data_IF_728890104536
#
_entry.id   IF_728890104536
#
_cell.length_a   1.000
_cell.length_b   1.000
_cell.length_c   1.000
_cell.angle_alpha   90.00
_cell.angle_beta   90.00
_cell.angle_gamma   90.00
#
_symmetry.space_group_name_H-M   'P 1'
#
loop_
_entity.id
_entity.type
_entity.pdbx_description
1 polymer ?
#
# COMPACT_ATOMS: atom_id res chain seq x y z
N UNK A 1 8.71 -37.37 3.40
CA UNK A 1 8.04 -37.44 4.66
C UNK A 1 9.02 -36.45 5.42
N UNK A 2 10.06 -35.44 4.78
CA UNK A 2 10.82 -34.53 5.52
C UNK A 2 9.94 -32.99 5.65
N UNK A 3 9.61 -32.73 4.86
CA UNK A 3 8.98 -31.34 4.29
C UNK A 3 7.46 -31.10 5.06
N UNK A 4 7.13 -31.94 5.57
CA UNK A 4 5.47 -32.17 5.99
C UNK A 4 6.11 -32.04 7.43
N UNK A 5 6.98 -32.59 7.94
CA UNK A 5 7.48 -32.41 9.22
C UNK A 5 7.98 -30.84 9.63
N UNK A 6 8.84 -30.91 8.72
CA UNK A 6 9.47 -28.93 8.79
C UNK A 6 8.23 -28.13 8.72
N UNK A 7 7.33 -27.95 8.45
CA UNK A 7 6.28 -27.14 8.86
C UNK A 7 5.29 -27.24 9.88
N UNK A 8 5.54 -28.41 10.26
CA UNK A 8 4.73 -28.46 12.10
C UNK A 8 4.79 -27.66 12.76
N UNK A 9 5.78 -26.15 12.32
CA UNK A 9 5.49 -25.11 13.12
C UNK A 9 4.78 -24.45 13.53
N UNK A 10 4.45 -24.12 12.17
CA UNK A 10 3.10 -22.99 11.64
C UNK A 10 1.64 -23.76 12.53
N UNK A 11 1.58 -25.29 12.07
CA UNK A 11 0.47 -25.60 13.01
C UNK A 11 0.39 -25.69 14.51
N UNK A 12 1.57 -25.84 15.42
CA UNK A 12 1.95 -25.42 16.44
C UNK A 12 1.33 -24.03 17.24
N UNK A 13 1.46 -22.94 16.33
CA UNK A 13 1.54 -21.75 16.65
C UNK A 13 0.23 -21.78 17.20
N UNK A 14 0.44 -21.61 18.83
CA UNK A 14 -1.37 -21.20 19.27
C UNK A 14 -1.72 -20.10 18.87
N UNK A 15 -1.20 -18.83 18.12
CA UNK A 15 -2.15 -17.65 17.85
C UNK A 15 -2.98 -17.61 16.58
N UNK A 16 -3.41 -18.70 16.52
CA UNK A 16 -3.57 -18.77 14.78
C UNK A 16 -5.27 -18.63 15.89
N UNK A 17 -6.10 -18.04 15.02
CA UNK A 17 -7.51 -17.65 15.29
C UNK A 17 -8.31 -18.05 14.98
N UNK A 18 -8.52 -18.72 13.47
CA UNK A 18 -8.99 -19.25 12.28
C UNK A 18 -9.65 -21.18 13.01
N UNK A 19 -11.05 -20.73 13.24
CA UNK A 19 -11.87 -22.30 13.52
C UNK A 19 -11.03 -23.53 13.87
N UNK A 20 -10.91 -23.61 12.01
CA UNK A 20 -10.25 -24.52 11.98
C UNK A 20 -9.18 -24.50 10.59
N UNK A 21 -8.04 -25.13 11.15
CA UNK A 21 -6.68 -25.11 10.25
C UNK A 21 -6.51 -26.44 10.11
N UNK A 22 -6.93 -27.12 8.24
CA UNK A 22 -5.96 -27.84 8.21
C UNK A 22 -5.25 -27.99 6.97
N UNK A 23 -4.20 -28.40 7.17
CA UNK A 23 -2.93 -28.36 6.44
C UNK A 23 -2.89 -29.81 6.05
N UNK A 24 -2.30 -29.62 4.48
CA UNK A 24 -2.01 -30.93 3.56
C UNK A 24 -1.00 -31.31 3.25
N UNK A 25 0.28 -31.35 3.82
CA UNK A 25 1.32 -31.10 3.47
C UNK A 25 2.22 -30.35 3.09
N UNK A 26 2.23 -29.06 1.98
CA UNK A 26 2.41 -27.63 2.10
C UNK A 26 1.28 -27.08 1.75
N UNK A 27 0.10 -27.19 0.99
CA UNK A 27 -1.32 -26.77 1.14
C UNK A 27 -1.68 -26.26 2.87
N UNK A 28 -2.17 -24.91 2.86
CA UNK A 28 -2.86 -24.47 3.86
C UNK A 28 -4.22 -24.19 3.65
N UNK A 29 -5.52 -24.94 4.59
CA UNK A 29 -6.64 -24.23 4.31
C UNK A 29 -7.11 -23.49 5.73
N UNK A 30 -7.80 -22.99 5.53
CA UNK A 30 -8.45 -21.79 6.77
C UNK A 30 -9.96 -21.84 6.63
N UNK A 31 -10.41 -22.26 8.11
CA UNK A 31 -11.95 -22.17 7.63
C UNK A 31 -12.11 -20.92 9.17
N UNK A 32 -13.16 -19.96 8.92
CA UNK A 32 -13.58 -19.26 9.85
C UNK A 32 -14.67 -18.51 9.53
N UNK A 33 -15.84 -18.54 10.16
CA UNK A 33 -17.44 -17.97 9.99
C UNK A 33 -16.93 -16.19 9.91
N UNK A 34 -15.50 -15.73 10.42
CA UNK A 34 -15.14 -14.49 10.29
C UNK A 34 -13.78 -14.21 9.26
N UNK A 35 -14.30 -13.74 8.39
CA UNK A 35 -12.85 -13.19 7.22
C UNK A 35 -11.80 -12.68 7.84
N UNK A 36 -11.99 -11.75 8.35
CA UNK A 36 -11.03 -11.03 9.53
C UNK A 36 -9.79 -12.15 10.19
N UNK A 37 -10.27 -12.71 11.00
CA UNK A 37 -9.75 -14.29 11.67
C UNK A 37 -8.82 -14.78 10.61
N UNK A 38 -9.38 -15.36 9.39
CA UNK A 38 -8.84 -15.84 8.09
C UNK A 38 -7.36 -14.68 7.77
N UNK A 39 -7.85 -13.81 7.64
CA UNK A 39 -6.78 -12.97 7.29
C UNK A 39 -5.55 -12.93 7.92
N UNK A 40 -5.89 -12.71 9.43
CA UNK A 40 -4.88 -12.68 10.32
C UNK A 40 -4.16 -13.71 10.43
N UNK A 41 -4.59 -15.30 10.25
CA UNK A 41 -3.74 -16.03 9.97
C UNK A 41 -2.99 -16.61 9.16
N UNK A 42 -3.88 -16.05 8.22
CA UNK A 42 -3.02 -16.31 6.59
C UNK A 42 -1.59 -15.02 6.41
N UNK A 43 -1.66 -13.56 7.08
CA UNK A 43 -0.63 -13.00 7.31
C UNK A 43 0.63 -13.67 8.00
N UNK A 44 -0.10 -14.32 9.30
CA UNK A 44 0.66 -14.94 10.46
C UNK A 44 1.30 -16.09 10.01
N UNK A 45 0.62 -16.83 9.19
CA UNK A 45 1.64 -18.22 8.38
C UNK A 45 2.50 -17.48 7.44
N UNK A 46 2.21 -16.53 6.78
CA UNK A 46 3.57 -16.22 5.61
C UNK A 46 4.47 -15.72 6.46
N UNK A 47 4.08 -14.66 7.45
CA UNK A 47 5.29 -14.55 8.37
C UNK A 47 6.46 -15.66 8.99
N UNK A 48 5.57 -16.58 9.44
CA UNK A 48 6.58 -17.78 9.77
C UNK A 48 7.23 -18.63 8.83
N UNK A 49 6.42 -18.72 7.92
CA UNK A 49 7.16 -19.71 6.57
C UNK A 49 8.32 -18.62 6.21
N UNK A 50 7.95 -17.04 5.69
CA UNK A 50 9.49 -16.17 5.92
C UNK A 50 10.75 -15.95 6.74
N UNK A 51 10.11 -16.37 8.06
CA UNK A 51 11.10 -16.44 8.91
C UNK A 51 12.16 -17.94 8.77
N UNK A 52 11.72 -18.50 7.86
CA UNK A 52 12.47 -19.78 7.57
C UNK A 52 12.92 -19.38 5.96
N UNK A 53 12.78 -18.58 5.36
CA UNK A 53 13.01 -18.36 4.27
C UNK A 53 11.88 -19.44 2.99
N UNK A 54 10.67 -19.36 3.74
CA UNK A 54 9.56 -19.76 2.56
C UNK A 54 8.57 -18.77 2.26
N UNK A 55 8.20 -18.89 1.06
CA UNK A 55 6.89 -17.87 0.76
C UNK A 55 5.91 -18.25 0.31
N UNK A 56 4.64 -18.27 1.01
CA UNK A 56 3.37 -18.75 -0.05
C UNK A 56 3.23 -18.63 -1.07
N UNK A 57 2.82 -19.37 -2.18
CA UNK A 57 2.68 -19.23 -3.65
C UNK A 57 1.13 -18.50 -4.05
N UNK A 58 1.43 -16.94 -4.41
CA UNK A 58 0.29 -16.50 -4.68
C UNK A 58 -0.69 -16.85 -5.80
N UNK A 59 -0.08 -17.22 -6.22
CA UNK A 59 -1.01 -18.09 -7.70
C UNK A 59 -1.53 -19.25 -7.09
N UNK A 60 -1.20 -19.82 -6.21
CA UNK A 60 -1.51 -21.23 -5.88
C UNK A 60 -3.12 -20.42 -4.63
N UNK A 61 -3.01 -19.64 -4.30
CA UNK A 61 -3.63 -19.06 -2.82
C UNK A 61 -4.99 -18.60 -3.56
N UNK A 62 -6.06 -19.59 -2.86
CA UNK A 62 -7.50 -19.74 -3.63
C UNK A 62 -8.25 -19.41 -2.23
N UNK A 63 -8.85 -18.36 -2.47
CA UNK A 63 -10.54 -18.00 -1.70
C UNK A 63 -11.63 -19.12 -2.33
N UNK A 64 -11.58 -20.31 -1.97
CA UNK A 64 -12.79 -21.27 -2.19
C UNK A 64 -14.30 -21.36 -2.06
N UNK A 65 -15.06 -20.20 -2.97
CA UNK A 65 -16.35 -19.89 -3.20
C UNK A 65 -16.20 -20.37 -5.02
N UNK A 66 -16.86 -22.05 -5.19
CA UNK A 66 -17.08 -22.14 -6.73
C UNK A 66 -17.61 -21.32 -7.74
N UNK A 67 -18.26 -20.11 -7.25
CA UNK A 67 -18.75 -19.14 -8.10
C UNK A 67 -17.86 -18.24 -8.45
N UNK A 68 -16.57 -18.24 -7.82
CA UNK A 68 -15.45 -17.07 -8.31
C UNK A 68 -15.27 -17.86 -9.54
N UNK A 69 -14.68 -18.71 -9.98
CA UNK A 69 -14.00 -18.57 -11.86
C UNK A 69 -14.98 -17.65 -12.89
N UNK A 70 -16.40 -18.68 -12.68
CA UNK A 70 -16.92 -18.43 -13.55
C UNK A 70 -17.52 -16.69 -13.74
N UNK A 71 -17.86 -16.32 -12.33
CA UNK A 71 -18.12 -14.74 -12.59
C UNK A 71 -16.54 -13.96 -12.46
N UNK A 72 -15.57 -14.26 -12.41
CA UNK A 72 -14.51 -13.70 -12.70
C UNK A 72 -14.34 -13.55 -14.24
N UNK A 73 -14.70 -14.62 -14.99
CA UNK A 73 -15.25 -14.34 -16.46
C UNK A 73 -15.77 -13.89 -16.96
N UNK A 74 -16.91 -13.36 -16.38
CA UNK A 74 -18.01 -12.60 -16.57
C UNK A 74 -17.56 -11.31 -16.35
N UNK A 75 -17.09 -10.81 -15.09
CA UNK A 75 -16.49 -9.38 -14.87
C UNK A 75 -15.37 -9.00 -16.32
N UNK A 76 -13.94 -10.31 -16.52
CA UNK A 76 -13.30 -9.85 -17.30
C UNK A 76 -13.87 -9.62 -18.26
N UNK A 77 -14.92 -10.13 -19.13
CA UNK A 77 -15.96 -9.99 -20.31
C UNK A 77 -16.44 -8.30 -20.11
N UNK A 78 -17.05 -8.11 -19.28
CA UNK A 78 -17.86 -6.73 -18.80
C UNK A 78 -16.93 -5.46 -18.83
N UNK A 79 -15.62 -5.93 -18.00
CA UNK A 79 -14.25 -4.92 -18.34
C UNK A 79 -13.89 -4.76 -19.84
N UNK A 80 -13.89 -6.00 -20.36
CA UNK A 80 -13.18 -5.81 -22.07
C UNK A 80 -14.42 -5.19 -22.68
N UNK A 81 -15.45 -4.95 -22.53
CA UNK A 81 -16.70 -4.77 -23.11
C UNK A 81 -16.58 -3.31 -22.99
N UNK A 82 -16.60 -2.93 -21.72
CA UNK A 82 -16.28 -1.58 -21.13
C UNK A 82 -15.33 -0.80 -21.39
N UNK A 83 -13.69 -1.66 -22.00
CA UNK A 83 -13.03 -1.13 -22.61
C UNK A 83 -12.26 -1.52 -24.21
N UNK A 84 -13.33 -2.63 -25.00
CA UNK A 84 -13.31 -2.71 -26.14
C UNK A 84 -13.51 -1.52 -27.28
N UNK A 85 -13.77 -0.11 -26.05
CA UNK A 85 -14.18 0.95 -27.13
C UNK A 85 -12.86 1.59 -27.32
N UNK A 86 -11.95 1.34 -27.11
CA UNK A 86 -10.16 1.23 -27.51
C UNK A 86 -9.30 0.55 -28.37
N UNK A 87 -10.05 -0.18 -29.12
CA UNK A 87 -8.86 -0.64 -30.61
C UNK A 87 -9.13 0.00 -31.74
N UNK A 88 -9.39 1.10 -31.97
CA UNK A 88 -9.79 1.61 -33.28
C UNK A 88 -8.41 1.47 -33.81
N UNK A 89 -8.58 0.80 -35.18
CA UNK A 89 -7.67 0.53 -36.07
C UNK A 89 -8.03 2.01 -36.90
N UNK A 90 -7.64 2.81 -37.40
CA UNK A 90 -7.12 3.74 -38.45
C UNK A 90 -6.50 3.30 -39.51
N UNK A 91 -7.70 3.44 -40.45
CA UNK A 91 -7.60 3.09 -41.55
C UNK A 91 -6.67 4.16 -42.78
N UNK A 92 -5.64 4.22 -42.83
CA UNK A 92 -4.86 5.29 -43.64
C UNK A 92 -4.19 4.06 -44.85
N UNK A 93 -5.00 4.12 -45.84
CA UNK A 93 -4.45 3.62 -47.19
C UNK A 93 -3.47 4.17 -47.83
N UNK A 94 -2.60 3.51 -47.84
CA UNK A 94 -1.08 3.60 -48.47
C UNK A 94 -0.92 2.25 -48.91
N UNK A 95 -0.71 1.65 -49.85
CA UNK A 95 -0.65 0.57 -51.10
C UNK A 95 0.61 -0.40 -50.60
N UNK A 96 -0.09 -1.24 -49.21
CA UNK A 96 1.14 -2.53 -48.86
C UNK A 96 -0.25 -3.58 -49.05
N UNK A 97 -0.16 -4.57 -49.05
CA UNK A 97 -1.12 -5.72 -48.91
C UNK A 97 -1.26 -6.10 -47.95
N UNK A 98 -0.78 -5.69 -46.64
CA UNK A 98 -0.67 -6.00 -45.00
C UNK A 98 -1.25 -4.18 -44.63
N UNK A 99 -2.25 -4.87 -43.73
CA UNK A 99 -2.79 -3.62 -42.68
C UNK A 99 -1.27 -3.77 -41.40
N UNK A 100 -0.71 -2.87 -41.22
CA UNK A 100 0.26 -3.12 -40.14
C UNK A 100 -0.85 -1.81 -39.36
N UNK A 101 -1.09 -2.43 -38.36
CA UNK A 101 -1.46 -2.07 -37.00
C UNK A 101 -0.73 -1.31 -35.73
N UNK A 102 -0.72 -0.23 -36.19
CA UNK A 102 -0.37 0.77 -34.86
C UNK A 102 -0.99 0.81 -33.36
N UNK A 103 -0.91 0.56 -32.60
CA UNK A 103 -1.96 0.73 -31.32
C UNK A 103 -1.65 2.25 -31.20
N UNK A 104 -3.03 3.13 -31.74
CA UNK A 104 -3.29 4.59 -31.18
C UNK A 104 -3.81 4.53 -29.84
N UNK A 105 -3.89 4.89 -28.98
CA UNK A 105 -4.26 5.40 -27.54
C UNK A 105 -5.48 6.33 -27.86
N UNK A 106 -6.80 5.59 -28.13
CA UNK A 106 -7.48 6.86 -28.32
C UNK A 106 -8.56 7.16 -27.22
N UNK A 107 -7.71 8.20 -26.48
CA UNK A 107 -8.13 8.54 -25.19
C UNK A 107 -9.59 8.74 -25.46
N UNK A 108 -11.05 8.36 -25.39
CA UNK A 108 -12.24 8.93 -25.14
C UNK A 108 -12.74 8.62 -23.35
N UNK A 109 -13.46 9.70 -23.15
CA UNK A 109 -13.80 9.94 -22.00
C UNK A 109 -14.86 8.87 -21.06
N UNK A 110 -14.46 8.42 -20.38
CA UNK A 110 -15.86 7.30 -20.59
C UNK A 110 -17.55 8.07 -19.74
N UNK A 111 -18.16 7.33 -19.73
CA UNK A 111 -19.63 7.61 -19.85
C UNK A 111 -19.56 7.76 -18.21
N UNK A 112 -20.20 8.55 -17.19
CA UNK A 112 -20.31 8.30 -15.97
C UNK A 112 -21.07 7.28 -15.72
N UNK A 113 -21.61 6.38 -16.53
CA UNK A 113 -22.39 5.05 -16.14
C UNK A 113 -21.38 3.66 -16.39
N UNK A 114 -20.36 4.30 -17.13
CA UNK A 114 -19.30 3.32 -17.45
C UNK A 114 -18.72 3.28 -16.06
N UNK A 115 -17.95 4.91 -15.24
CA UNK A 115 -17.25 4.77 -14.41
C UNK A 115 -17.75 4.54 -13.12
N UNK A 116 -19.06 4.15 -12.90
CA UNK A 116 -19.75 3.67 -11.99
C UNK A 116 -19.93 1.91 -12.39
N UNK A 117 -20.15 1.58 -13.41
CA UNK A 117 -19.86 -0.01 -13.52
C UNK A 117 -18.91 -0.45 -13.11
N UNK A 118 -17.83 0.30 -13.38
CA UNK A 118 -16.31 0.05 -12.83
C UNK A 118 -15.81 -0.02 -11.51
N UNK A 119 -16.81 0.84 -10.91
CA UNK A 119 -16.79 1.19 -9.33
C UNK A 119 -17.44 0.10 -8.33
N UNK A 120 -18.31 -0.77 -8.95
CA UNK A 120 -19.32 -1.66 -9.00
C UNK A 120 -18.58 -3.08 -9.35
N UNK A 121 -17.92 -3.24 -9.81
CA UNK A 121 -17.23 -3.92 -10.33
C UNK A 121 -15.89 -3.99 -9.02
N UNK A 122 -15.17 -3.31 -8.73
CA UNK A 122 -14.12 -3.30 -7.51
C UNK A 122 -14.91 -3.88 -6.14
N UNK A 123 -16.46 -3.32 -6.34
CA UNK A 123 -17.30 -4.37 -4.84
C UNK A 123 -17.36 -5.76 -5.22
N UNK A 124 -17.39 -6.47 -6.28
CA UNK A 124 -17.08 -7.78 -6.39
C UNK A 124 -16.48 -8.94 -5.58
N UNK A 125 -16.88 -9.87 -5.40
CA UNK A 125 -15.74 -10.70 -4.61
C UNK A 125 -15.13 -11.57 -5.75
N UNK A 126 -14.78 -11.65 -7.02
CA UNK A 126 -14.75 -12.49 -7.53
C UNK A 126 -13.88 -11.73 -8.24
N UNK A 127 -13.23 -10.19 -8.19
CA UNK A 127 -12.11 -9.70 -8.90
C UNK A 127 -10.94 -9.78 -8.14
N UNK A 128 -9.94 -10.12 -9.01
CA UNK A 128 -8.58 -10.14 -8.81
C UNK A 128 -7.74 -8.44 -8.27
N UNK A 129 -6.71 -8.95 -7.84
CA UNK A 129 -5.32 -8.07 -7.61
C UNK A 129 -5.65 -7.04 -9.43
N UNK A 130 -4.83 -8.19 -10.14
CA UNK A 130 -4.82 -7.61 -11.42
C UNK A 130 -5.81 -6.69 -12.25
N UNK A 131 -7.06 -7.45 -12.02
CA UNK A 131 -7.66 -6.71 -12.82
C UNK A 131 -8.48 -5.25 -11.67
N UNK A 132 -8.51 -5.53 -10.45
CA UNK A 132 -8.66 -4.39 -10.00
C UNK A 132 -7.27 -3.17 -10.20
N UNK A 133 -6.19 -3.63 -10.59
CA UNK A 133 -5.32 -2.34 -11.26
C UNK A 133 -5.52 -2.14 -12.04
N UNK A 134 -5.76 -2.79 -13.73
CA UNK A 134 -6.77 -2.23 -14.51
C UNK A 134 -7.38 -1.54 -14.10
N UNK A 135 -8.43 -1.82 -13.98
CA UNK A 135 -9.52 -0.86 -13.24
C UNK A 135 -9.28 0.79 -12.47
N UNK A 136 -8.18 0.26 -11.75
CA UNK A 136 -7.67 1.74 -10.95
C UNK A 136 -6.64 2.68 -12.40
N UNK A 137 -6.07 1.90 -13.45
CA UNK A 137 -5.19 2.15 -14.28
C UNK A 137 -6.29 3.11 -15.40
N UNK A 138 -7.33 2.68 -15.32
CA UNK A 138 -8.60 3.08 -16.29
C UNK A 138 -9.11 4.61 -15.57
N UNK A 139 -9.38 4.34 -14.11
CA UNK A 139 -10.11 5.36 -13.99
C UNK A 139 -9.30 6.39 -13.47
N UNK A 140 -8.04 6.21 -13.48
CA UNK A 140 -6.99 7.67 -13.23
C UNK A 140 -7.03 7.93 -14.57
N UNK A 141 -7.27 7.50 -15.93
CA UNK A 141 -7.43 8.09 -16.73
C UNK A 141 -8.87 9.10 -16.99
N UNK A 142 -9.61 8.69 -16.77
CA UNK A 142 -11.08 8.78 -16.51
C UNK A 142 -11.95 10.26 -15.42
N UNK A 143 -11.17 9.78 -14.68
CA UNK A 143 -12.35 9.95 -13.09
C UNK A 143 -11.17 10.57 -12.33
N UNK A 144 -11.56 11.81 -11.87
CA UNK A 144 -10.83 12.84 -11.02
C UNK A 144 -11.36 12.45 -9.70
N UNK A 145 -12.16 11.72 -9.35
CA UNK A 145 -13.22 11.35 -7.81
C UNK A 145 -12.48 10.33 -7.14
N UNK A 146 -11.25 10.32 -6.79
CA UNK A 146 -10.33 9.14 -5.39
C UNK A 146 -11.25 8.96 -4.89
N UNK A 147 -12.78 9.65 -4.21
CA UNK A 147 -12.75 9.47 -2.56
C UNK A 147 -14.09 8.31 -3.12
N UNK A 148 -14.05 7.90 -3.89
CA UNK A 148 -15.32 6.98 -4.65
C UNK A 148 -14.40 5.31 -4.11
N UNK A 149 -12.88 5.37 -5.11
CA UNK A 149 -12.78 4.36 -5.05
C UNK A 149 -11.69 3.76 -4.20
N UNK A 150 -11.06 4.98 -3.69
CA UNK A 150 -9.69 4.42 -2.62
C UNK A 150 -10.22 4.00 -1.50
N UNK A 151 -11.22 3.77 -0.81
CA UNK A 151 -11.74 3.61 0.45
C UNK A 151 -11.80 1.72 0.13
N UNK A 152 -12.30 1.78 -1.26
CA UNK A 152 -12.71 0.29 -1.89
C UNK A 152 -11.29 -0.58 -1.38
N UNK A 153 -10.17 -0.29 -2.40
CA UNK A 153 -9.06 -0.69 -3.05
C UNK A 153 -8.70 -0.52 -0.99
N UNK A 154 -8.31 0.37 -0.73
CA UNK A 154 -7.79 0.29 1.15
C UNK A 154 -8.18 -1.15 2.00
N UNK A 155 -9.12 -1.25 1.43
CA UNK A 155 -9.65 -2.35 2.24
C UNK A 155 -9.60 -3.95 1.48
N UNK A 156 -9.61 -3.87 0.40
CA UNK A 156 -9.54 -4.94 -0.82
C UNK A 156 -8.76 -5.47 -1.25
N UNK A 157 -7.68 -4.57 -1.39
CA UNK A 157 -6.69 -4.63 -2.49
C UNK A 157 -5.46 -3.87 -1.79
N UNK A 158 -4.47 -4.46 -0.35
CA UNK A 158 -3.35 -4.05 0.04
C UNK A 158 -2.16 -3.51 -0.64
N UNK A 159 -2.02 -4.87 -1.71
CA UNK A 159 -0.93 -4.73 -2.96
C UNK A 159 -1.07 -3.50 -3.54
N UNK A 160 -2.15 -3.15 -3.98
CA UNK A 160 -2.38 -1.98 -4.84
C UNK A 160 -1.94 -0.71 -4.28
N UNK A 161 -1.87 -0.46 -3.01
CA UNK A 161 -1.15 0.57 -2.22
C UNK A 161 -0.09 1.94 -2.91
N UNK A 162 0.44 1.34 -3.65
CA UNK A 162 1.46 1.66 -4.81
C UNK A 162 0.69 2.26 -6.26
N UNK A 163 0.23 1.44 -6.19
CA UNK A 163 -0.37 1.96 -7.92
C UNK A 163 -1.72 3.14 -7.65
N UNK A 164 -2.21 3.18 -6.02
CA UNK A 164 -2.83 4.50 -5.41
C UNK A 164 -2.18 5.43 -5.21
N UNK A 165 -1.18 5.55 -4.96
CA UNK A 165 -0.08 6.13 -4.82
C UNK A 165 0.08 7.02 -6.30
N UNK A 166 0.03 6.71 -7.12
CA UNK A 166 0.61 6.99 -8.50
C UNK A 166 -0.18 7.21 -9.04
N UNK A 167 -1.70 6.95 -8.61
CA UNK A 167 -2.89 7.51 -9.38
C UNK A 167 -2.98 8.62 -8.61
N UNK A 168 -2.89 9.22 -7.80
CA UNK A 168 -3.06 10.77 -7.19
C UNK A 168 -2.24 10.99 -7.87
N UNK A 169 -0.68 11.36 -8.15
CA UNK A 169 0.18 11.75 -8.54
C UNK A 169 -0.57 12.25 -10.62
N UNK A 170 -1.08 12.06 -10.63
CA UNK A 170 -1.52 11.75 -12.34
C UNK A 170 -2.04 13.01 -13.05
N UNK A 171 -2.97 13.78 -12.00
CA UNK A 171 -3.89 14.90 -11.90
C UNK A 171 -2.83 16.01 -12.13
N UNK A 172 -1.82 16.50 -11.69
CA UNK A 172 -1.22 17.29 -11.19
C UNK A 172 -1.48 17.17 -9.75
N UNK A 173 -1.73 18.76 -9.13
CA UNK A 173 -1.74 19.02 -7.68
C UNK A 173 -3.37 18.95 -7.44
N UNK A 174 -3.46 18.03 -6.26
CA UNK A 174 -4.75 17.74 -5.57
C UNK A 174 -5.73 18.90 -5.13
N UNK A 175 -6.48 19.60 -5.69
CA UNK A 175 -7.50 20.62 -4.66
C UNK A 175 -7.25 20.57 -3.29
N UNK A 176 -7.73 21.81 -2.73
CA UNK A 176 -7.75 21.82 -1.39
C UNK A 176 -8.70 20.61 -0.62
N UNK A 177 -9.94 20.55 -1.30
CA UNK A 177 -11.33 19.83 -1.35
C UNK A 177 -10.80 18.46 -1.08
N UNK A 178 -9.95 17.78 -2.24
CA UNK A 178 -9.82 16.49 -2.49
C UNK A 178 -8.92 16.39 -1.62
N UNK A 179 -7.69 16.76 -1.25
CA UNK A 179 -6.73 16.71 0.08
C UNK A 179 -7.44 16.30 1.30
N UNK A 180 -8.90 16.89 1.47
CA UNK A 180 -9.24 16.92 2.79
C UNK A 180 -10.61 15.39 3.00
N UNK A 181 -10.57 15.44 1.66
CA UNK A 181 -11.69 14.29 1.46
C UNK A 181 -10.81 13.10 1.34
N UNK A 182 -9.65 13.05 0.82
CA UNK A 182 -8.42 11.71 0.73
C UNK A 182 -7.91 11.56 2.22
N UNK A 183 -7.95 12.56 2.95
CA UNK A 183 -7.35 12.52 4.70
C UNK A 183 -8.65 12.35 5.20
N UNK A 184 -9.70 12.10 4.88
CA UNK A 184 -10.94 11.20 6.19
C UNK A 184 -10.57 9.99 5.29
N UNK A 185 -10.85 9.63 4.37
CA UNK A 185 -10.60 8.22 3.81
C UNK A 185 -9.68 7.24 4.67
N UNK A 186 -8.40 8.11 4.29
CA UNK A 186 -7.26 7.42 5.08
C UNK A 186 -7.01 7.04 6.31
N UNK A 187 -7.39 8.31 7.43
CA UNK A 187 -8.29 7.93 8.59
C UNK A 187 -9.12 7.26 9.01
N UNK A 188 -10.08 6.95 8.59
CA UNK A 188 -10.97 6.22 8.79
C UNK A 188 -10.33 4.59 8.45
N UNK A 189 -9.92 4.74 7.72
CA UNK A 189 -9.09 3.40 7.24
C UNK A 189 -8.33 2.62 8.51
N UNK A 190 -7.57 3.86 8.74
CA UNK A 190 -6.80 3.52 9.70
C UNK A 190 -7.18 3.13 11.11
N UNK A 191 -8.06 3.86 11.46
CA UNK A 191 -9.17 3.69 12.72
C UNK A 191 -9.99 2.80 13.02
N UNK A 192 -10.77 2.21 11.77
CA UNK A 192 -11.39 1.00 11.44
C UNK A 192 -10.55 -0.28 11.81
N UNK A 193 -9.67 -0.44 11.02
CA UNK A 193 -8.12 -1.13 10.89
C UNK A 193 -7.61 -1.53 11.96
N UNK A 194 -7.63 -3.20 12.43
CA UNK A 194 -6.35 -3.48 13.57
C UNK A 194 -5.01 -4.01 13.08
N UNK A 195 -5.21 -4.00 12.59
CA UNK A 195 -3.71 -4.76 11.44
C UNK A 195 -4.29 -4.04 9.99
N UNK A 196 -3.17 -3.47 9.58
CA UNK A 196 -2.92 -2.77 8.32
C UNK A 196 -1.12 -3.55 7.53
N UNK A 197 -0.77 -4.35 6.38
CA UNK A 197 0.25 -4.72 5.92
C UNK A 197 1.25 -3.25 6.21
N UNK A 198 2.82 -3.78 6.64
CA UNK A 198 3.91 -3.21 5.86
C UNK A 198 3.78 -2.43 4.86
N UNK A 199 3.72 -2.91 3.65
CA UNK A 199 3.46 -2.49 2.20
C UNK A 199 2.60 -1.25 2.38
N UNK A 200 1.06 -1.20 2.84
CA UNK A 200 0.34 -0.35 2.82
C UNK A 200 0.58 0.88 4.11
N UNK A 201 1.19 0.05 5.03
CA UNK A 201 1.57 1.55 6.02
C UNK A 201 2.62 2.20 5.64
N UNK A 202 3.76 1.91 4.44
CA UNK A 202 4.51 2.55 3.64
C UNK A 202 3.98 3.25 2.89
N UNK A 203 3.09 3.03 1.85
CA UNK A 203 2.59 3.81 1.03
C UNK A 203 1.26 4.71 1.61
N UNK A 204 0.75 4.76 2.29
CA UNK A 204 -0.28 5.72 3.42
C UNK A 204 0.66 6.61 3.92
N UNK A 205 2.22 6.68 4.59
CA UNK A 205 2.91 7.64 5.06
C UNK A 205 3.28 8.25 4.14
N UNK A 206 3.71 7.95 2.66
CA UNK A 206 4.54 8.40 1.48
C UNK A 206 2.77 9.19 1.02
N UNK A 207 1.40 8.81 0.85
CA UNK A 207 0.35 10.09 0.41
C UNK A 207 0.34 10.52 1.77
N UNK A 208 0.82 10.16 2.65
CA UNK A 208 0.25 11.57 3.80
C UNK A 208 1.55 12.89 3.88
N UNK A 209 2.88 12.49 3.25
CA UNK A 209 3.70 13.42 3.36
C UNK A 209 3.44 14.17 2.00
N UNK A 210 2.98 13.47 1.03
CA UNK A 210 2.91 14.30 -0.86
C UNK A 210 1.65 14.99 -0.67
N UNK A 211 1.02 14.54 -0.16
CA UNK A 211 -0.75 15.22 -0.49
C UNK A 211 -1.53 15.15 0.54
N UNK A 212 -1.14 15.03 1.78
CA UNK A 212 -2.24 15.61 3.07
C UNK A 212 -1.25 16.66 4.20
N UNK A 213 -0.17 16.96 3.69
CA UNK A 213 0.39 17.94 4.35
C UNK A 213 -0.80 18.94 4.39
N UNK A 214 -1.09 19.92 5.60
CA UNK A 214 -1.70 21.12 5.65
C UNK A 214 -3.09 20.66 5.67
N UNK A 215 -3.75 19.37 6.08
CA UNK A 215 -5.30 18.82 5.89
C UNK A 215 -5.07 18.82 7.77
N UNK A 216 -6.35 18.91 8.19
CA UNK A 216 -6.94 19.10 9.62
C UNK A 216 -6.51 17.35 10.11
N UNK A 217 -6.82 16.20 9.59
CA UNK A 217 -6.22 14.87 10.11
C UNK A 217 -4.77 14.75 9.93
N UNK A 218 -4.05 15.28 9.42
CA UNK A 218 -2.75 14.97 8.77
C UNK A 218 -1.74 14.18 10.27
N UNK A 219 -2.05 15.55 11.18
CA UNK A 219 -1.18 14.53 12.30
C UNK A 219 -2.20 13.63 12.91
N UNK A 220 -3.12 13.32 12.72
CA UNK A 220 -3.88 11.89 13.13
C UNK A 220 -3.03 10.55 12.20
N UNK A 221 -3.51 10.62 11.38
CA UNK A 221 -2.52 9.83 10.57
C UNK A 221 -1.60 9.60 10.67
N UNK A 222 -0.38 10.77 10.65
CA UNK A 222 0.95 10.45 11.14
C UNK A 222 1.41 9.29 12.40
N UNK A 223 0.47 9.73 13.64
CA UNK A 223 0.84 9.10 14.64
C UNK A 223 0.07 7.88 14.45
N UNK A 224 -0.83 7.91 13.98
CA UNK A 224 -1.72 6.49 13.50
C UNK A 224 -0.85 5.57 12.38
N UNK A 225 -0.58 5.70 11.62
CA UNK A 225 0.69 4.86 11.38
C UNK A 225 1.58 4.70 11.70
N UNK A 226 2.25 5.52 12.60
CA UNK A 226 3.26 5.19 13.46
C UNK A 226 2.97 4.15 14.43
N UNK A 227 1.87 4.47 15.24
CA UNK A 227 1.13 3.21 16.12
C UNK A 227 0.95 2.09 15.90
N UNK A 228 0.96 1.91 14.44
CA UNK A 228 0.18 0.98 13.30
C UNK A 228 1.36 0.13 13.33
N UNK A 229 2.74 0.83 12.92
CA UNK A 229 4.24 0.19 12.24
C UNK A 229 4.65 -0.30 13.81
N UNK A 230 4.24 -0.37 14.48
CA UNK A 230 5.07 -0.94 15.95
C UNK A 230 6.13 -1.97 15.59
N UNK A 231 5.56 -3.15 14.66
CA UNK A 231 6.44 -4.08 14.06
C UNK A 231 6.72 -4.10 12.66
N UNK A 232 7.22 -3.20 12.24
CA UNK A 232 7.34 -2.41 10.89
C UNK A 232 8.19 -1.51 10.25
N UNK A 233 9.75 -1.76 10.43
CA UNK A 233 10.28 -1.00 10.69
C UNK A 233 10.80 -0.07 9.62
N UNK A 234 9.95 -0.63 8.26
CA UNK A 234 10.27 0.34 7.37
C UNK A 234 9.46 1.55 7.11
N UNK A 235 7.94 1.26 7.55
CA UNK A 235 6.94 2.17 7.37
C UNK A 235 7.32 3.13 8.71
N UNK A 236 7.76 2.22 9.62
CA UNK A 236 7.90 3.22 10.98
C UNK A 236 9.20 4.20 10.94
N UNK A 237 10.67 3.74 9.96
CA UNK A 237 11.09 5.15 9.56
C UNK A 237 10.76 5.67 8.43
N UNK A 238 10.07 5.35 7.46
CA UNK A 238 9.27 6.41 6.19
C UNK A 238 8.26 7.56 7.47
N UNK A 239 7.49 6.90 8.51
CA UNK A 239 7.26 8.67 9.20
C UNK A 239 8.04 9.25 10.14
N UNK A 240 9.25 8.50 10.65
CA UNK A 240 10.34 9.27 11.39
C UNK A 240 11.15 10.24 9.77
N UNK A 241 11.26 9.75 8.75
CA UNK A 241 12.22 10.93 8.13
C UNK A 241 11.19 12.14 7.51
N UNK A 242 9.56 11.65 7.69
CA UNK A 242 8.96 13.00 7.05
C UNK A 242 9.37 14.36 7.87
N UNK A 243 9.33 14.97 7.05
CA UNK A 243 10.10 16.49 7.93
C UNK A 243 9.03 17.45 8.19
N UNK A 244 7.98 16.80 8.71
CA UNK A 244 7.33 17.41 9.96
C UNK A 244 7.42 17.98 11.39
N UNK A 245 7.51 19.08 12.31
CA UNK A 245 8.25 18.72 13.73
C UNK A 245 7.31 19.51 14.92
N UNK A 246 6.25 19.18 13.99
CA UNK A 246 4.73 19.20 14.92
C UNK A 246 4.09 17.58 15.14
N UNK A 247 3.07 17.63 15.50
CA UNK A 247 2.29 16.30 16.26
C UNK A 247 2.74 15.56 17.18
N UNK A 248 4.10 15.57 17.71
CA UNK A 248 4.93 15.03 18.36
C UNK A 248 6.03 14.37 18.00
N UNK A 249 5.78 14.73 16.56
CA UNK A 249 7.22 13.57 15.57
C UNK A 249 8.36 14.18 16.00
N UNK A 250 8.62 15.51 17.00
CA UNK A 250 10.48 15.77 17.17
C UNK A 250 10.52 15.11 18.44
N UNK A 251 9.54 14.54 19.16
CA UNK A 251 9.95 13.79 20.60
C UNK A 251 10.27 12.20 19.81
N UNK A 252 9.29 11.92 19.25
CA UNK A 252 9.65 10.27 18.47
C UNK A 252 11.48 10.43 18.02
N UNK A 253 11.33 11.15 17.34
CA UNK A 253 12.40 10.98 16.68
C UNK A 253 13.42 11.66 17.96
N UNK A 254 13.47 11.99 18.83
CA UNK A 254 14.47 12.22 20.24
C UNK A 254 14.94 11.09 20.65
N UNK A 255 13.73 9.94 20.81
CA UNK A 255 14.01 9.07 21.41
C UNK A 255 14.97 8.03 20.53
N UNK A 256 14.82 7.93 19.31
CA UNK A 256 15.61 6.87 18.10
C UNK A 256 17.32 7.82 18.13
N UNK A 257 17.21 8.85 18.43
CA UNK A 257 18.52 10.36 17.96
C UNK A 257 19.05 9.56 19.54
N UNK A 258 18.25 9.51 20.76
CA UNK A 258 19.26 9.47 21.83
C UNK A 258 19.70 7.71 22.05
N UNK A 259 19.01 6.96 21.57
CA UNK A 259 19.53 5.74 22.18
C UNK A 259 20.47 5.36 21.41
N UNK A 260 21.69 5.86 20.29
CA UNK A 260 22.32 5.80 19.71
C UNK A 260 22.58 4.64 18.97
N UNK A 261 21.42 4.17 18.31
CA UNK A 261 21.88 2.92 17.20
C UNK A 261 21.81 3.84 16.38
N UNK A 262 22.69 2.37 15.11
CA UNK A 262 22.61 2.78 14.07
C UNK A 262 21.90 1.97 12.88
N UNK A 263 20.96 2.26 12.92
CA UNK A 263 19.63 1.86 12.39
C UNK A 263 18.76 2.28 11.64
N UNK A 264 17.83 1.90 10.97
CA UNK A 264 16.73 2.83 9.73
C UNK A 264 16.06 3.89 10.84
N UNK A 265 15.73 3.33 11.69
CA UNK A 265 14.85 3.99 12.65
C UNK A 265 15.51 5.39 13.40
N UNK A 266 16.45 5.32 13.40
CA UNK A 266 17.43 6.26 13.87
C UNK A 266 18.30 7.12 12.73
N UNK A 267 18.52 6.41 11.35
CA UNK A 267 18.44 7.23 10.27
C UNK A 267 17.77 7.99 9.99
N UNK A 268 16.75 7.24 10.04
CA UNK A 268 15.15 8.35 9.39
C UNK A 268 14.68 9.67 10.30
N UNK A 269 15.05 9.13 11.81
CA UNK A 269 14.90 10.39 12.88
C UNK A 269 16.05 11.34 12.35
N UNK A 270 17.52 10.91 11.89
CA UNK A 270 17.99 12.51 11.72
C UNK A 270 17.66 12.83 10.36
N UNK A 271 17.12 12.87 9.51
CA UNK A 271 16.60 13.00 8.16
C UNK A 271 15.74 13.92 8.16
N UNK A 272 14.13 13.24 9.35
CA UNK A 272 13.71 13.94 9.89
C UNK A 272 13.82 15.57 10.20
N UNK A 273 14.63 15.33 11.31
CA UNK A 273 14.50 16.88 11.30
C UNK A 273 15.52 18.14 10.69
N UNK A 274 15.51 17.82 9.22
CA UNK A 274 16.66 18.91 8.55
C UNK A 274 15.05 20.06 8.42
N UNK A 275 14.21 19.98 8.39
CA UNK A 275 13.82 21.39 8.61
C UNK A 275 13.70 21.59 10.23
N UNK A 276 14.69 21.57 11.43
CA UNK A 276 14.24 22.05 12.30
C UNK A 276 15.11 23.60 12.38
N UNK A 277 15.39 24.39 12.95
CA UNK A 277 16.43 25.60 13.16
C UNK A 277 17.72 25.01 12.93
N UNK A 278 18.39 25.30 12.66
CA UNK A 278 19.83 24.74 12.31
C UNK A 278 20.80 25.01 13.80
N UNK A 279 20.77 25.51 14.62
CA UNK A 279 20.82 25.52 16.04
C UNK A 279 20.20 24.08 16.97
N UNK A 280 18.94 23.62 16.81
CA UNK A 280 18.95 23.06 17.52
C UNK A 280 18.89 22.04 16.33
N UNK A 281 18.64 21.64 15.62
CA UNK A 281 18.84 20.31 14.71
C UNK A 281 20.40 19.73 14.74
N UNK A 282 21.38 20.57 14.85
CA UNK A 282 22.81 20.61 15.44
C UNK A 282 23.11 20.00 16.49
N UNK A 283 22.70 20.65 17.59
CA UNK A 283 22.29 20.05 19.01
C UNK A 283 22.13 18.54 19.19
N UNK A 284 20.78 18.26 17.95
CA UNK A 284 20.40 17.05 18.26
C UNK A 284 20.85 15.79 17.91
N UNK A 285 21.84 16.65 16.70
CA UNK A 285 22.67 15.81 16.00
C UNK A 285 23.93 15.06 16.77
N UNK A 286 24.59 16.13 17.45
CA UNK A 286 25.60 16.39 18.06
C UNK A 286 26.28 14.55 18.81
N UNK A 287 25.49 14.55 19.33
CA UNK A 287 25.21 12.92 20.25
C UNK A 287 25.03 12.08 19.05
N UNK A 288 24.27 11.71 18.66
CA UNK A 288 23.59 10.89 17.46
C UNK A 288 24.97 10.49 16.86
N UNK A 289 26.05 11.63 15.76
CA UNK A 289 26.83 11.64 15.39
C UNK A 289 27.88 10.57 15.75
N UNK A 290 28.51 10.71 17.36
CA UNK A 290 29.53 9.94 17.59
C UNK A 290 29.38 8.84 17.54
N UNK A 291 28.03 7.95 18.04
CA UNK A 291 27.50 6.76 18.49
C UNK A 291 28.24 5.88 17.12
N UNK A 292 28.35 6.15 15.93
CA UNK A 292 28.81 5.59 14.70
C UNK A 292 29.32 6.43 13.49
N UNK A 293 30.59 5.40 13.02
CA UNK A 293 30.66 6.30 11.08
C UNK A 293 29.77 6.55 10.71
N UNK A 294 28.69 5.66 10.78
CA UNK A 294 27.55 6.01 9.63
C UNK A 294 26.59 7.21 10.17
N UNK A 295 26.44 6.86 11.40
CA UNK A 295 25.52 7.98 11.72
C UNK A 295 26.10 9.06 11.95
N UNK A 296 27.55 9.40 12.07
CA UNK A 296 28.64 10.45 11.67
C UNK A 296 28.42 11.28 10.78
N UNK A 297 28.09 10.03 9.36
CA UNK A 297 28.03 10.68 7.84
C UNK A 297 26.46 11.33 7.55
N UNK A 298 25.69 10.47 7.92
CA UNK A 298 24.23 10.55 7.75
C UNK A 298 23.90 12.29 8.56
N UNK A 299 24.44 12.56 9.73
CA UNK A 299 24.84 13.84 10.79
C UNK A 299 25.32 15.19 9.93
N UNK A 300 26.75 14.15 9.11
CA UNK A 300 26.97 15.50 8.04
C UNK A 300 25.62 16.10 7.56
N UNK A 301 25.52 14.30 6.36
CA UNK A 301 24.68 15.60 5.51
C UNK A 301 23.62 16.13 5.83
N UNK A 302 23.05 16.15 6.90
CA UNK A 302 21.67 16.62 7.42
C UNK A 302 22.09 17.96 7.75
N UNK A 303 23.14 17.93 8.20
CA UNK A 303 23.99 19.20 8.82
C UNK A 303 24.28 20.25 7.99
N UNK A 304 24.49 20.36 6.38
CA UNK A 304 24.78 20.66 5.39
C UNK A 304 23.32 20.93 4.02
N UNK A 305 22.30 20.47 4.64
CA UNK A 305 20.99 20.89 4.47
C UNK A 305 20.63 22.31 5.02
N UNK A 306 20.53 23.47 4.06
CA UNK A 306 20.16 24.54 4.01
C UNK A 306 18.84 24.96 5.11
#
# INVERSE_FOLDING_TARGET
MIGSEFLKFTEQHGQLKSSVVLRFMDDYHLFDDSEDNIKVDFVVIQKLLGAKGLNVNPMKTRKSVNDVEIRASEIRQELSEIVAVEVGGGFFGSGHDEPEYEEIEIVRDLSPEQIMLLLDLLKENAIDDHDAEFILNVLRMHSTNFSEYIPILLERFSSLSKSMYSSLGYHGDLSSDDKNQLSQVVDDFLNKNVYVSEFQLFWLATIAEEYLSGTRLYGSILNRIYTLSGNSIISRAKVLEIPEQNYGMKELRDEHLKNGSSTWLSWASAFGTRTLKKVERNYGLDYFSKCSPLNGLIAGCVKDID
#
